data_IF_255868317524
#
_entry.id   IF_255868317524
#
_cell.length_a   1.000
_cell.length_b   1.000
_cell.length_c   1.000
_cell.angle_alpha   90.00
_cell.angle_beta   90.00
_cell.angle_gamma   90.00
#
_symmetry.space_group_name_H-M   'P 1'
#
loop_
_entity.id
_entity.type
_entity.pdbx_description
1 polymer ?
#
# COMPACT_ATOMS: atom_id res chain seq x y z
N UNK A 1 12.13 -25.91 47.77
CA UNK A 1 11.16 -26.28 47.01
C UNK A 1 10.42 -25.85 45.87
N UNK A 2 10.50 -24.70 45.23
CA UNK A 2 9.70 -23.93 44.92
C UNK A 2 9.92 -23.68 43.12
N UNK A 3 8.87 -23.89 42.62
CA UNK A 3 8.76 -24.33 41.52
C UNK A 3 8.36 -22.72 40.61
N UNK A 4 9.43 -22.33 39.82
CA UNK A 4 9.04 -21.27 39.00
C UNK A 4 8.64 -21.35 37.79
N UNK A 5 7.39 -21.16 37.30
CA UNK A 5 6.90 -21.39 36.37
C UNK A 5 7.15 -20.15 35.70
N UNK A 6 7.69 -20.85 33.93
CA UNK A 6 7.47 -19.22 32.92
C UNK A 6 7.02 -19.09 32.57
N UNK A 7 6.46 -18.06 32.71
CA UNK A 7 5.90 -16.97 31.78
C UNK A 7 6.34 -16.09 30.72
N UNK A 8 6.91 -17.04 29.57
CA UNK A 8 7.38 -16.70 28.28
C UNK A 8 6.24 -16.83 27.14
N UNK A 9 5.62 -16.74 27.30
CA UNK A 9 4.81 -16.85 26.06
C UNK A 9 3.48 -16.02 25.25
N UNK A 10 3.25 -14.70 26.17
CA UNK A 10 2.16 -14.36 25.95
C UNK A 10 2.05 -12.95 24.77
N UNK A 11 3.71 -12.27 24.88
CA UNK A 11 4.15 -11.01 24.38
C UNK A 11 4.23 -11.33 23.02
N UNK A 12 5.09 -12.56 22.56
CA UNK A 12 5.03 -13.18 21.24
C UNK A 12 4.33 -13.01 20.10
N UNK A 13 3.44 -13.35 20.74
CA UNK A 13 1.99 -13.62 19.94
C UNK A 13 1.32 -12.91 19.26
N UNK A 14 1.50 -11.02 20.28
CA UNK A 14 0.74 -10.44 19.98
C UNK A 14 1.55 -9.48 18.53
N UNK A 15 2.93 -9.60 19.18
CA UNK A 15 3.45 -8.87 17.94
C UNK A 15 3.49 -9.20 16.52
N UNK A 16 3.10 -10.69 16.14
CA UNK A 16 2.99 -11.00 14.83
C UNK A 16 1.66 -10.99 14.38
N UNK A 17 0.57 -10.99 15.69
CA UNK A 17 -0.79 -10.75 14.44
C UNK A 17 -0.48 -8.84 13.98
N UNK A 18 0.02 -8.00 14.60
CA UNK A 18 -0.18 -6.64 14.53
C UNK A 18 0.70 -6.23 12.81
N UNK A 19 1.63 -6.94 12.64
CA UNK A 19 2.25 -6.43 11.09
C UNK A 19 1.08 -7.12 9.78
N UNK A 20 0.04 -7.76 10.01
CA UNK A 20 -0.27 -8.78 9.22
C UNK A 20 -1.92 -7.72 8.23
N UNK A 21 -2.36 -6.48 8.52
CA UNK A 21 -2.75 -5.60 8.07
C UNK A 21 -2.93 -4.44 7.25
N UNK A 22 -1.05 -4.73 6.79
CA UNK A 22 -0.98 -3.90 5.84
C UNK A 22 -0.16 -3.56 4.69
N UNK A 23 -0.84 -4.42 4.02
CA UNK A 23 -0.09 -4.67 2.49
C UNK A 23 -1.28 -3.66 1.50
N UNK A 24 -0.88 -2.81 1.57
CA UNK A 24 -1.60 -2.17 0.42
C UNK A 24 -1.42 -2.85 -0.69
N UNK A 25 -3.06 -3.53 -1.45
CA UNK A 25 -2.56 -3.81 -2.64
C UNK A 25 -2.37 -2.44 -3.38
N UNK A 26 -1.20 -2.76 -3.77
CA UNK A 26 -0.53 -1.68 -4.69
C UNK A 26 -0.96 -2.11 -5.93
N UNK A 27 -2.18 -1.31 -6.73
CA UNK A 27 -2.43 -1.74 -7.86
C UNK A 27 -1.59 -1.20 -8.84
N UNK A 28 -0.64 -1.41 -10.07
CA UNK A 28 -0.13 -1.29 -10.70
C UNK A 28 -1.14 -0.70 -11.82
N UNK A 29 -1.49 0.61 -11.91
CA UNK A 29 -2.36 1.49 -12.55
C UNK A 29 -1.16 2.60 -13.29
N UNK A 30 -1.48 3.13 -14.96
CA UNK A 30 -1.42 3.44 -15.60
C UNK A 30 -0.78 4.72 -14.97
N UNK A 31 -1.68 5.39 -13.23
CA UNK A 31 -1.22 6.37 -12.41
C UNK A 31 -0.60 5.86 -11.31
N UNK A 32 0.46 5.17 -11.17
CA UNK A 32 1.62 5.02 -10.19
C UNK A 32 1.10 6.11 -9.26
N UNK A 33 0.45 6.50 -8.47
CA UNK A 33 0.30 6.86 -7.16
C UNK A 33 1.76 6.62 -6.97
N UNK A 34 2.75 7.85 -6.72
CA UNK A 34 3.89 7.69 -5.53
C UNK A 34 3.62 5.98 -4.61
N UNK A 35 4.76 5.14 -4.60
CA UNK A 35 4.32 4.04 -3.97
C UNK A 35 4.96 4.30 -2.96
N UNK A 36 3.85 5.53 -2.18
CA UNK A 36 3.74 5.55 -0.45
C UNK A 36 3.32 4.48 -0.04
N UNK A 37 4.49 3.43 0.12
CA UNK A 37 3.84 2.08 0.82
C UNK A 37 3.31 2.80 2.41
N UNK A 38 1.69 2.69 2.60
CA UNK A 38 2.16 2.66 4.00
C UNK A 38 2.74 1.10 4.52
N UNK A 39 3.74 2.02 5.28
CA UNK A 39 4.47 1.30 5.75
C UNK A 39 4.12 1.38 7.43
N UNK A 40 3.47 -0.12 7.23
CA UNK A 40 3.50 -0.42 8.98
C UNK A 40 2.78 0.32 9.74
N UNK A 41 1.46 0.22 9.58
CA UNK A 41 0.13 0.39 10.71
C UNK A 41 0.30 -0.66 11.40
N UNK A 42 0.85 -1.09 12.45
CA UNK A 42 0.66 -2.06 13.49
C UNK A 42 -0.89 -2.19 13.33
N UNK A 43 -1.43 -3.27 13.62
CA UNK A 43 -2.36 -4.04 13.50
C UNK A 43 -2.84 -3.81 15.09
N UNK A 44 -3.31 -2.95 15.50
CA UNK A 44 -3.46 -3.83 17.31
C UNK A 44 -3.76 -5.27 17.18
N UNK A 45 -3.01 -5.31 18.33
CA UNK A 45 -3.16 -6.65 18.64
C UNK A 45 -4.56 -7.20 18.76
N UNK A 46 -5.36 -8.27 18.39
CA UNK A 46 -6.12 -8.90 18.52
C UNK A 46 -6.24 -8.96 20.26
N UNK A 47 -6.41 -7.96 20.96
CA UNK A 47 -6.76 -8.12 22.25
C UNK A 47 -8.41 -7.74 22.28
N UNK A 48 -9.14 -8.49 23.34
CA UNK A 48 -10.53 -8.83 23.71
C UNK A 48 -11.26 -7.39 23.03
N UNK A 49 -12.71 -7.99 22.23
CA UNK A 49 -13.28 -7.28 21.60
C UNK A 49 -13.98 -5.85 22.45
N UNK A 50 -13.44 -4.97 22.35
CA UNK A 50 -13.68 -3.76 22.77
C UNK A 50 -14.68 -3.02 22.00
N UNK A 51 -16.02 -3.32 22.57
CA UNK A 51 -17.49 -2.36 21.38
C UNK A 51 -16.61 -0.44 21.40
N UNK A 52 -15.85 -0.38 20.23
CA UNK A 52 -15.60 1.18 19.99
C UNK A 52 -14.33 1.33 19.05
N UNK A 53 -14.26 2.53 18.79
CA UNK A 53 -12.85 2.96 17.99
C UNK A 53 -12.43 3.37 18.97
N UNK A 54 -12.16 2.63 19.77
CA UNK A 54 -10.98 3.36 21.09
C UNK A 54 -9.59 2.44 20.76
N UNK A 55 -9.48 1.83 19.54
CA UNK A 55 -8.04 1.29 19.53
C UNK A 55 -6.69 2.20 18.82
N UNK A 56 -6.08 1.73 18.67
CA UNK A 56 -4.84 2.48 18.00
C UNK A 56 -4.67 3.14 17.01
N UNK A 57 -4.24 4.25 16.72
CA UNK A 57 -4.26 4.49 15.30
C UNK A 57 -3.18 5.54 14.78
N UNK A 58 -3.34 6.16 13.53
CA UNK A 58 -2.21 7.20 13.20
C UNK A 58 -2.68 8.17 12.35
N UNK A 59 -2.08 9.26 12.26
CA UNK A 59 -2.32 10.15 11.41
C UNK A 59 -0.89 10.34 11.05
N UNK A 60 -0.76 10.54 9.51
CA UNK A 60 1.02 10.93 8.80
C UNK A 60 -0.19 12.01 7.74
N UNK A 61 0.91 13.16 7.87
CA UNK A 61 1.64 14.05 6.48
C UNK A 61 2.75 14.27 6.04
N UNK A 62 2.74 13.78 4.63
CA UNK A 62 3.44 14.10 4.02
C UNK A 62 3.80 14.22 2.79
N UNK A 63 4.53 14.52 1.72
CA UNK A 63 4.65 15.23 0.37
C UNK A 63 5.80 14.59 -0.70
N UNK A 64 5.72 14.39 -1.45
CA UNK A 64 6.77 13.89 -2.14
C UNK A 64 7.10 14.62 -3.72
N UNK A 65 8.37 14.69 -4.36
CA UNK A 65 8.79 15.16 -5.45
C UNK A 65 9.00 13.65 -6.69
N UNK A 66 9.27 14.27 -7.92
CA UNK A 66 9.68 13.47 -8.75
C UNK A 66 10.24 13.48 -9.85
N UNK A 67 11.46 13.67 -10.01
CA UNK A 67 11.63 13.74 -11.29
C UNK A 67 11.79 12.86 -12.69
N UNK A 68 11.05 13.55 -14.03
CA UNK A 68 11.44 12.33 -14.59
C UNK A 68 12.34 12.67 -15.98
N UNK A 69 12.49 11.52 -16.67
CA UNK A 69 13.61 11.81 -17.89
C UNK A 69 13.02 12.38 -19.08
N UNK A 70 13.44 12.58 -20.14
CA UNK A 70 13.25 13.27 -21.82
C UNK A 70 12.16 14.67 -21.65
N UNK A 71 12.35 15.48 -20.66
CA UNK A 71 11.89 16.75 -20.69
C UNK A 71 10.42 17.05 -20.20
N UNK A 72 10.25 15.74 -19.41
CA UNK A 72 8.72 15.77 -18.99
C UNK A 72 8.82 16.19 -17.49
N UNK A 73 7.49 17.07 -17.17
CA UNK A 73 7.37 17.91 -15.87
C UNK A 73 7.71 16.94 -14.98
N UNK A 74 7.73 17.42 -13.85
CA UNK A 74 8.09 16.48 -12.38
C UNK A 74 6.83 16.33 -12.25
N UNK A 75 6.77 15.27 -11.04
CA UNK A 75 5.57 15.65 -10.45
C UNK A 75 5.65 15.60 -9.19
N UNK A 76 4.74 15.95 -7.88
CA UNK A 76 4.77 16.66 -7.30
C UNK A 76 3.80 16.49 -6.23
N UNK A 77 3.29 15.69 -5.02
CA UNK A 77 2.29 15.26 -4.03
C UNK A 77 2.44 16.06 -2.62
N UNK A 78 1.23 16.30 -1.88
CA UNK A 78 1.12 16.35 -0.79
C UNK A 78 -0.14 15.48 -0.34
N UNK A 79 0.05 15.04 1.06
CA UNK A 79 -0.81 14.11 1.27
C UNK A 79 -0.97 13.95 3.20
N UNK A 80 -2.22 13.72 3.25
CA UNK A 80 -2.77 13.17 4.73
C UNK A 80 -3.23 11.59 4.47
N UNK A 81 -2.63 10.87 5.33
CA UNK A 81 -3.63 9.99 5.72
C UNK A 81 -3.76 9.56 7.07
N UNK A 82 -5.08 8.93 7.47
CA UNK A 82 -5.26 8.38 8.64
C UNK A 82 -5.83 6.59 8.97
N UNK A 83 -5.47 6.49 10.00
CA UNK A 83 -5.93 5.36 10.39
C UNK A 83 -6.46 4.67 11.85
N UNK A 84 -7.52 3.99 11.56
CA UNK A 84 -8.63 4.06 12.68
C UNK A 84 -8.62 2.87 13.17
N UNK A 85 -8.40 2.13 14.45
CA UNK A 85 -8.62 0.33 14.74
C UNK A 85 -9.78 0.54 15.95
N UNK A 86 -10.42 -0.85 16.16
CA UNK A 86 -11.32 -0.76 17.44
C UNK A 86 -12.36 -2.17 16.72
N UNK A 87 -11.64 -3.19 18.06
CA UNK A 87 -12.10 -4.10 17.28
C UNK A 87 -11.58 -4.99 17.04
N UNK A 88 -12.70 -5.80 15.81
CA UNK A 88 -12.33 -6.32 14.61
C UNK A 88 -12.36 -5.61 13.28
N UNK A 89 -12.56 -4.04 13.45
CA UNK A 89 -12.68 -3.35 12.17
C UNK A 89 -11.50 -2.40 12.31
N UNK A 90 -11.03 -2.22 10.89
CA UNK A 90 -10.07 -1.30 10.99
C UNK A 90 -10.62 -0.15 9.89
N UNK A 91 -10.18 0.99 10.03
CA UNK A 91 -10.56 2.05 8.85
C UNK A 91 -9.12 3.36 8.56
N UNK A 92 -9.61 3.35 7.05
CA UNK A 92 -8.41 4.06 6.82
C UNK A 92 -9.02 5.05 5.86
N UNK A 93 -8.25 6.15 5.94
CA UNK A 93 -8.49 7.13 5.00
C UNK A 93 -7.51 8.41 4.29
N UNK A 94 -7.28 8.40 2.90
CA UNK A 94 -6.60 9.06 2.25
C UNK A 94 -7.09 10.62 1.69
N UNK A 95 -6.28 11.33 1.49
CA UNK A 95 -6.54 13.07 0.79
C UNK A 95 -5.61 12.95 0.49
N UNK A 96 -5.20 13.01 -1.37
CA UNK A 96 -3.85 13.77 -1.15
C UNK A 96 -4.26 14.89 -2.85
N UNK A 97 -3.02 15.65 -2.60
CA UNK A 97 -2.85 17.03 -4.28
C UNK A 97 -2.01 16.60 -4.53
N UNK A 98 -2.05 16.16 -6.11
CA UNK A 98 -1.33 15.58 -6.88
C UNK A 98 -0.75 16.29 -8.06
N UNK A 99 0.27 16.60 -8.62
CA UNK A 99 -0.03 17.77 -9.79
C UNK A 99 1.09 16.74 -10.77
N UNK A 100 1.10 16.44 -11.70
CA UNK A 100 1.56 15.36 -12.73
C UNK A 100 1.14 16.49 -14.30
N UNK A 101 2.11 16.05 -15.37
CA UNK A 101 2.06 16.20 -16.83
C UNK A 101 1.36 17.94 -16.56
N UNK A 102 1.84 18.97 -16.01
CA UNK A 102 1.19 20.03 -15.98
C UNK A 102 -0.03 20.27 -14.99
N UNK A 103 -0.86 19.10 -14.82
CA UNK A 103 -2.28 18.97 -14.01
C UNK A 103 -2.45 18.90 -12.90
N UNK A 104 -3.39 19.53 -12.21
CA UNK A 104 -3.84 19.54 -10.67
C UNK A 104 -5.20 18.55 -10.51
N UNK A 105 -4.56 17.84 -9.41
CA UNK A 105 -6.15 16.66 -9.13
C UNK A 105 -6.34 16.58 -7.47
N UNK A 106 -7.01 16.04 -7.11
CA UNK A 106 -7.06 15.96 -5.43
C UNK A 106 -7.57 14.23 -5.54
N UNK A 107 -6.92 13.71 -4.68
CA UNK A 107 -7.25 12.16 -4.74
C UNK A 107 -8.13 11.83 -3.22
N UNK A 108 -9.44 11.37 -2.95
CA UNK A 108 -9.90 10.94 -1.84
C UNK A 108 -10.27 9.51 -1.78
N UNK A 109 -9.73 8.75 -0.61
CA UNK A 109 -10.15 7.40 -0.41
C UNK A 109 -10.11 6.50 0.73
N UNK A 110 -11.14 6.14 1.03
CA UNK A 110 -11.52 5.38 2.20
C UNK A 110 -11.34 3.56 2.68
N UNK A 111 -11.21 3.48 3.46
CA UNK A 111 -10.22 1.80 2.92
C UNK A 111 -11.20 1.16 4.75
N UNK A 112 -11.58 -0.17 4.47
CA UNK A 112 -12.43 -0.67 5.92
C UNK A 112 -11.52 -2.37 5.93
N UNK A 113 -10.82 -2.44 6.65
CA UNK A 113 -10.31 -3.81 7.33
C UNK A 113 -11.15 -5.13 7.96
N UNK A 114 -11.59 -5.70 7.66
CA UNK A 114 -12.41 -6.61 8.63
C UNK A 114 -11.73 -7.79 9.09
N UNK A 115 -11.47 -8.33 10.56
CA UNK A 115 -11.25 -9.53 10.77
C UNK A 115 -12.28 -10.08 10.98
N UNK A 116 -12.79 -11.20 10.12
CA UNK A 116 -13.78 -12.31 10.22
C UNK A 116 -13.58 -13.57 10.66
N UNK A 117 -12.53 -13.55 11.23
CA UNK A 117 -11.93 -14.75 12.23
C UNK A 117 -10.76 -14.80 12.35
N UNK A 118 -10.25 -15.44 13.48
CA UNK A 118 -8.58 -15.70 13.89
C UNK A 118 -7.68 -16.13 12.66
N UNK A 119 -8.12 -16.82 11.32
CA UNK A 119 -7.29 -16.73 10.40
C UNK A 119 -8.21 -15.94 9.24
N UNK A 120 -8.92 -15.70 9.10
CA UNK A 120 -9.41 -14.52 7.98
C UNK A 120 -9.78 -13.02 8.20
N UNK A 121 -9.48 -12.40 7.01
CA UNK A 121 -9.34 -11.38 7.32
C UNK A 121 -9.64 -10.77 5.73
N UNK A 122 -10.53 -9.41 5.55
CA UNK A 122 -10.84 -8.81 4.08
C UNK A 122 -10.56 -7.27 4.43
N UNK A 123 -10.24 -6.65 3.09
CA UNK A 123 -9.99 -5.29 2.96
C UNK A 123 -10.20 -4.64 1.49
N UNK A 124 -11.13 -3.60 1.84
CA UNK A 124 -12.17 -2.81 0.76
C UNK A 124 -11.76 -1.65 0.37
N UNK A 125 -11.37 -0.99 -0.45
CA UNK A 125 -11.26 0.58 -0.44
C UNK A 125 -11.91 0.94 -1.84
N UNK A 126 -12.45 1.97 -1.55
CA UNK A 126 -13.41 2.82 -2.24
C UNK A 126 -12.36 4.48 -2.75
N UNK A 127 -11.79 4.79 -3.82
CA UNK A 127 -11.86 5.78 -3.83
C UNK A 127 -12.37 6.94 -4.97
N UNK A 128 -12.10 8.19 -5.31
CA UNK A 128 -12.69 8.88 -6.66
C UNK A 128 -11.78 10.25 -6.12
N UNK A 129 -11.84 10.85 -7.30
CA UNK A 129 -11.21 12.33 -7.31
C UNK A 129 -11.93 13.52 -7.81
N UNK A 130 -11.55 14.44 -7.65
CA UNK A 130 -11.83 16.00 -8.53
C UNK A 130 -11.55 15.65 -9.92
N UNK A 131 -12.28 17.04 -10.14
CA UNK A 131 -12.68 17.00 -11.71
C UNK A 131 -11.28 17.11 -12.37
N UNK A 132 -10.05 18.00 -12.23
CA UNK A 132 -8.99 18.40 -12.36
C UNK A 132 -8.09 16.83 -12.46
N UNK A 133 -7.09 17.27 -13.11
CA UNK A 133 -5.85 15.96 -13.44
C UNK A 133 -6.74 14.37 -14.05
N UNK A 134 -6.42 14.29 -15.07
CA UNK A 134 -7.21 13.21 -15.81
C UNK A 134 -6.06 12.34 -15.47
N UNK A 135 -5.21 11.99 -14.91
CA UNK A 135 -4.20 11.30 -14.79
C UNK A 135 -5.00 10.35 -13.83
N UNK A 136 -5.90 11.21 -12.67
CA UNK A 136 -6.51 10.47 -11.30
C UNK A 136 -7.66 9.34 -12.00
N UNK A 137 -7.77 8.12 -11.83
CA UNK A 137 -9.28 7.66 -12.11
C UNK A 137 -10.34 8.91 -11.65
N UNK A 138 -11.96 8.43 -12.05
CA UNK A 138 -12.85 9.10 -11.68
C UNK A 138 -13.10 8.16 -10.31
N UNK A 139 -13.19 6.84 -10.48
CA UNK A 139 -13.28 6.46 -9.18
C UNK A 139 -12.88 4.85 -9.01
N UNK A 140 -12.48 4.18 -7.99
CA UNK A 140 -11.74 2.75 -7.76
C UNK A 140 -12.59 2.21 -6.90
N UNK A 141 -12.27 0.59 -6.71
CA UNK A 141 -12.67 -0.06 -5.64
C UNK A 141 -11.41 -1.13 -5.68
N UNK A 142 -11.25 -2.00 -4.66
CA UNK A 142 -10.68 -2.76 -4.42
C UNK A 142 -11.07 -3.51 -3.45
N UNK A 143 -10.93 -5.04 -3.77
CA UNK A 143 -10.89 -5.88 -2.23
C UNK A 143 -9.96 -7.11 -2.56
N UNK A 144 -9.77 -7.42 -1.18
CA UNK A 144 -8.87 -8.75 -0.61
C UNK A 144 -9.32 -9.28 -0.02
N UNK A 145 -9.28 -10.32 0.48
CA UNK A 145 -9.25 -11.58 1.32
C UNK A 145 -8.04 -12.50 1.63
N UNK A 146 -7.63 -12.39 2.75
CA UNK A 146 -6.25 -13.03 3.54
C UNK A 146 -6.33 -14.33 4.49
N UNK A 147 -5.85 -14.88 3.97
CA UNK A 147 -5.88 -16.18 4.89
C UNK A 147 -4.26 -16.77 5.67
N UNK A 148 -4.73 -16.61 6.88
CA UNK A 148 -3.41 -17.03 7.49
C UNK A 148 -2.90 -18.45 8.16
N UNK A 149 -2.34 -18.93 7.53
CA UNK A 149 -1.37 -20.37 7.04
C UNK A 149 -0.90 -20.71 8.62
N UNK A 150 -0.53 -22.22 8.42
CA UNK A 150 0.19 -22.80 9.49
C UNK A 150 0.37 -22.61 10.54
N UNK A 151 0.64 -23.35 11.90
CA UNK A 151 0.56 -23.17 13.38
C UNK A 151 0.58 -21.92 14.16
N UNK A 152 1.68 -21.07 13.44
CA UNK A 152 1.96 -19.67 14.09
C UNK A 152 1.63 -18.52 13.27
N UNK A 153 0.87 -18.69 12.48
CA UNK A 153 0.19 -18.02 11.03
C UNK A 153 1.19 -17.48 10.46
N UNK A 154 2.64 -17.34 10.38
CA UNK A 154 3.83 -17.20 9.79
C UNK A 154 2.94 -16.74 7.99
N UNK A 155 2.37 -17.88 7.69
CA UNK A 155 2.39 -17.72 6.18
C UNK A 155 0.70 -16.85 5.77
N UNK A 156 0.63 -16.09 5.55
CA UNK A 156 -0.32 -15.37 4.82
C UNK A 156 -1.03 -15.43 3.15
N UNK A 157 -1.92 -15.87 3.06
CA UNK A 157 -2.15 -15.96 1.22
C UNK A 157 -3.45 -15.24 1.32
N UNK A 158 -2.89 -13.92 -0.12
CA UNK A 158 -4.11 -13.10 -0.43
C UNK A 158 -4.42 -12.91 -1.55
N UNK A 159 -5.76 -12.97 -1.61
CA UNK A 159 -6.49 -12.86 -3.07
C UNK A 159 -7.30 -11.84 -3.50
N UNK A 160 -7.45 -11.59 -4.65
CA UNK A 160 -8.37 -10.16 -4.63
C UNK A 160 -8.68 -9.49 -5.78
N UNK A 161 -9.27 -8.18 -5.84
CA UNK A 161 -9.57 -7.93 -7.75
C UNK A 161 -9.73 -6.18 -6.80
N UNK A 162 -9.73 -5.43 -8.23
CA UNK A 162 -10.30 -4.48 -8.27
C UNK A 162 -10.83 -3.94 -9.73
N UNK A 163 -11.34 -2.31 -9.76
CA UNK A 163 -12.33 -1.87 -10.58
C UNK A 163 -11.88 -0.16 -10.91
N UNK A 164 -11.38 0.17 -11.86
CA UNK A 164 -11.67 1.50 -11.94
C UNK A 164 -11.90 2.39 -13.16
N UNK A 165 -12.40 3.49 -12.88
CA UNK A 165 -12.85 3.87 -14.15
C UNK A 165 -12.31 5.57 -14.44
N UNK A 166 -11.57 5.69 -15.26
CA UNK A 166 -10.48 7.03 -15.59
C UNK A 166 -11.67 8.06 -15.71
N UNK A 167 -11.76 9.60 -15.71
CA UNK A 167 -12.44 9.83 -16.46
C UNK A 167 -12.68 10.18 -17.61
N UNK A 168 -11.82 9.56 -18.67
CA UNK A 168 -12.14 9.46 -20.05
C UNK A 168 -13.11 8.03 -20.50
N UNK A 169 -12.87 7.61 -21.18
CA UNK A 169 -13.04 6.25 -22.03
C UNK A 169 -12.83 4.85 -21.13
N UNK A 170 -11.83 5.04 -20.56
CA UNK A 170 -10.67 3.76 -20.41
C UNK A 170 -11.27 3.41 -19.20
N UNK A 171 -11.57 2.22 -18.62
CA UNK A 171 -11.95 1.26 -17.32
C UNK A 171 -10.42 -0.05 -17.19
N UNK A 172 -10.24 -0.48 -16.14
CA UNK A 172 -9.83 -1.56 -15.85
C UNK A 172 -10.11 -2.70 -14.80
N UNK A 173 -9.98 -3.83 -14.78
CA UNK A 173 -10.26 -4.86 -14.10
C UNK A 173 -8.71 -5.26 -13.59
N UNK A 174 -8.49 -5.41 -12.61
CA UNK A 174 -7.69 -6.17 -11.53
C UNK A 174 -7.88 -7.55 -11.07
N UNK A 175 -6.84 -8.44 -11.59
CA UNK A 175 -7.03 -9.93 -10.15
C UNK A 175 -5.75 -10.07 -9.89
N UNK A 176 -5.72 -9.68 -8.47
CA UNK A 176 -4.36 -10.37 -7.64
C UNK A 176 -3.92 -11.63 -6.76
N UNK A 177 -3.09 -12.18 -6.87
CA UNK A 177 -2.40 -13.12 -5.78
C UNK A 177 -1.15 -13.28 -5.04
N UNK A 178 -1.58 -13.32 -4.10
CA UNK A 178 -0.04 -12.82 -3.39
C UNK A 178 0.12 -13.76 -2.51
N UNK A 179 1.29 -13.25 -1.24
CA UNK A 179 1.55 -13.77 0.33
C UNK A 179 2.37 -13.41 0.53
N UNK A 180 2.46 -13.59 2.12
CA UNK A 180 3.34 -12.68 3.37
C UNK A 180 3.95 -14.44 3.94
N UNK A 181 5.34 -14.35 4.19
CA UNK A 181 6.00 -14.87 5.23
C UNK A 181 6.52 -14.56 5.80
N UNK A 182 6.11 -14.55 7.67
CA UNK A 182 6.72 -13.66 8.68
C UNK A 182 7.92 -14.96 9.18
N UNK A 183 9.31 -14.31 9.60
CA UNK A 183 9.89 -15.17 9.94
C UNK A 183 9.84 -15.03 11.63
N UNK A 184 10.51 -15.75 12.01
CA UNK A 184 10.95 -15.67 13.86
C UNK A 184 11.98 -14.36 13.87
N UNK A 185 12.76 -14.00 13.36
CA UNK A 185 13.35 -13.31 13.04
C UNK A 185 12.55 -11.86 12.73
N UNK A 186 13.14 -10.54 12.98
CA UNK A 186 12.46 -9.48 12.44
C UNK A 186 11.99 -8.98 10.98
N UNK A 187 11.92 -10.28 10.36
CA UNK A 187 11.69 -10.14 8.39
C UNK A 187 10.37 -10.33 8.17
N UNK A 188 10.23 -9.50 7.07
CA UNK A 188 8.51 -10.04 5.94
C UNK A 188 9.54 -10.36 4.84
N UNK A 189 9.20 -11.77 4.36
CA UNK A 189 8.90 -11.21 2.68
C UNK A 189 7.70 -11.52 2.20
N UNK A 190 7.24 -10.83 1.24
CA UNK A 190 6.38 -10.68 0.10
C UNK A 190 6.64 -10.80 -1.07
N UNK A 191 5.50 -11.51 -1.69
CA UNK A 191 5.51 -11.73 -3.18
C UNK A 191 3.90 -11.86 -3.43
N UNK A 192 4.10 -11.27 -5.35
CA UNK A 192 2.68 -11.55 -5.64
C UNK A 192 2.51 -10.95 -7.51
N UNK A 193 1.79 -11.66 -8.04
CA UNK A 193 1.00 -10.98 -9.07
C UNK A 193 -0.06 -10.52 -9.71
N UNK A 194 -0.21 -9.32 -10.15
CA UNK A 194 -1.41 -8.83 -10.64
C UNK A 194 -1.65 -9.18 -12.29
N UNK A 195 -2.63 -9.32 -12.19
CA UNK A 195 -3.28 -9.46 -13.67
C UNK A 195 -4.22 -8.11 -13.75
N UNK A 196 -3.57 -7.28 -14.65
CA UNK A 196 -4.55 -6.08 -15.62
C UNK A 196 -5.24 -6.46 -17.17
N UNK A 197 -7.18 -6.19 -16.92
CA UNK A 197 -7.58 -6.01 -18.16
C UNK A 197 -8.18 -4.75 -18.30
N UNK A 198 -7.43 -3.98 -19.47
CA UNK A 198 -8.25 -2.77 -19.88
C UNK A 198 -8.87 -2.56 -20.43
N UNK A 199 -9.80 -2.07 -20.68
CA UNK A 199 -10.89 -1.04 -21.98
C UNK A 199 -10.65 0.26 -22.22
N UNK A 200 -11.54 0.58 -23.62
CA UNK A 200 -11.27 -0.19 -24.57
C UNK A 200 -9.65 -0.41 -25.53
N UNK A 201 -10.26 -1.65 -26.00
CA UNK A 201 -9.03 -2.23 -26.57
C UNK A 201 -8.46 -3.57 -26.19
N UNK A 202 -8.85 -4.29 -25.04
CA UNK A 202 -8.60 -5.51 -24.48
C UNK A 202 -6.86 -5.68 -23.94
N UNK A 203 -6.50 -4.12 -23.73
CA UNK A 203 -5.46 -4.45 -23.09
C UNK A 203 -4.74 -5.50 -21.94
N UNK A 204 -4.03 -6.30 -22.40
CA UNK A 204 -3.81 -6.89 -20.95
C UNK A 204 -2.51 -7.26 -20.43
N UNK A 205 -2.26 -6.69 -19.18
CA UNK A 205 -0.67 -6.74 -18.27
C UNK A 205 -0.98 -7.51 -17.43
N UNK A 206 0.53 -8.23 -16.38
CA UNK A 206 0.60 -8.88 -15.65
C UNK A 206 1.81 -8.55 -15.36
N UNK A 207 1.92 -7.99 -13.65
CA UNK A 207 3.28 -7.37 -13.42
C UNK A 207 3.59 -8.27 -11.74
N UNK A 208 4.48 -8.92 -11.38
CA UNK A 208 4.83 -9.25 -10.17
C UNK A 208 5.44 -8.47 -9.22
N UNK A 209 5.78 -8.75 -7.76
CA UNK A 209 6.49 -8.30 -6.87
C UNK A 209 7.55 -9.55 -5.94
N UNK A 210 8.49 -8.62 -5.31
CA UNK A 210 9.44 -9.02 -4.52
C UNK A 210 9.31 -8.35 -3.38
N UNK A 211 9.25 -7.95 -2.06
CA UNK A 211 9.55 -7.58 -1.00
C UNK A 211 10.05 -7.81 0.00
N UNK A 212 11.28 -7.23 0.62
CA UNK A 212 11.42 -7.58 2.39
C UNK A 212 11.61 -6.43 2.70
N UNK A 213 10.93 -6.73 4.70
CA UNK A 213 10.64 -5.84 5.11
C UNK A 213 11.44 -6.27 6.26
N UNK A 214 12.45 -6.08 7.07
CA UNK A 214 12.81 -5.73 8.34
C UNK A 214 12.83 -4.72 9.30
N UNK A 215 12.37 -5.22 10.70
CA UNK A 215 12.19 -3.74 12.03
C UNK A 215 11.20 -4.28 12.94
N UNK A 216 11.37 -3.42 13.70
CA UNK A 216 10.07 -3.69 15.00
C UNK A 216 9.26 -2.29 15.02
N UNK A 217 7.91 -2.26 15.48
CA UNK A 217 7.29 -1.65 16.13
C UNK A 217 8.13 -0.85 17.08
N UNK A 218 7.34 0.62 16.82
CA UNK A 218 8.13 1.57 18.16
C UNK A 218 9.96 1.53 17.96
N UNK A 219 10.56 0.66 16.43
CA UNK A 219 11.80 1.42 16.44
C UNK A 219 11.63 1.69 15.08
N UNK A 220 11.87 0.73 14.23
CA UNK A 220 12.57 1.03 12.84
C UNK A 220 11.54 0.08 11.95
N UNK A 221 11.36 0.39 10.27
CA UNK A 221 11.02 -0.65 9.27
C UNK A 221 11.86 -0.27 8.50
N UNK A 222 12.80 -1.22 7.77
CA UNK A 222 13.12 -0.89 6.43
C UNK A 222 13.00 -1.76 5.33
N UNK A 223 12.07 -1.56 4.33
CA UNK A 223 11.38 -2.03 3.25
C UNK A 223 12.34 -1.93 2.07
N UNK A 224 12.23 -3.09 0.82
CA UNK A 224 12.89 -3.24 -0.51
C UNK A 224 12.05 -3.84 -0.94
N UNK A 225 11.73 -3.23 -2.23
CA UNK A 225 11.33 -3.83 -2.94
C UNK A 225 11.20 -4.08 -4.91
N UNK A 226 11.51 -4.67 -5.29
CA UNK A 226 11.29 -4.64 -6.63
C UNK A 226 9.77 -5.04 -7.32
N UNK A 227 9.08 -4.46 -8.35
CA UNK A 227 8.30 -4.67 -9.29
C UNK A 227 8.60 -4.66 -10.56
N UNK A 228 7.91 -6.03 -11.35
CA UNK A 228 8.43 -5.92 -12.76
C UNK A 228 7.34 -6.57 -13.48
N UNK A 229 7.14 -6.46 -15.17
CA UNK A 229 6.13 -7.20 -16.08
C UNK A 229 5.93 -5.85 -16.79
N UNK A 230 5.04 -5.55 -17.27
CA UNK A 230 4.08 -4.70 -17.55
C UNK A 230 2.48 -3.98 -17.84
N UNK A 231 2.68 -2.69 -17.80
CA UNK A 231 1.17 -1.83 -17.41
C UNK A 231 0.61 -1.85 -19.00
N UNK A 232 -0.72 -2.51 -18.26
CA UNK A 232 -1.95 -2.15 -18.94
C UNK A 232 -2.25 -0.89 -19.75
N UNK A 233 -2.52 -0.15 -19.24
CA UNK A 233 -2.32 1.72 -20.07
C UNK A 233 -1.45 2.80 -19.25
N UNK A 234 -1.51 3.72 -19.60
CA UNK A 234 -1.25 4.99 -19.02
C UNK A 234 -1.52 6.16 -19.98
N UNK A 235 -1.76 7.38 -19.05
CA UNK A 235 -2.76 8.43 -19.55
C UNK A 235 -1.58 9.36 -19.19
N UNK A 236 -0.66 9.88 -20.00
CA UNK A 236 0.69 10.82 -20.43
C UNK A 236 -0.48 12.20 -20.36
N UNK A 237 -0.15 12.87 -20.08
CA UNK A 237 -0.83 14.27 -20.27
C UNK A 237 -1.45 14.65 -21.54
N UNK A 238 -2.44 15.17 -21.50
CA UNK A 238 -3.36 15.53 -22.79
C UNK A 238 -3.86 14.54 -23.67
N UNK A 239 -3.96 13.98 -24.94
CA UNK A 239 -4.64 13.07 -25.21
C UNK A 239 -3.92 11.67 -25.33
N UNK A 240 -2.63 11.55 -25.01
CA UNK A 240 -1.83 10.21 -25.46
C UNK A 240 -1.98 9.46 -24.37
N UNK A 241 -2.06 8.10 -24.89
CA UNK A 241 -2.16 6.65 -23.81
C UNK A 241 -0.92 5.98 -24.14
N UNK A 242 -0.52 5.65 -23.65
CA UNK A 242 0.24 4.44 -23.65
C UNK A 242 -0.54 2.95 -23.35
N UNK A 243 -0.10 1.86 -24.06
CA UNK A 243 -0.48 0.84 -23.84
C UNK A 243 0.49 -0.65 -23.69
N UNK A 244 0.06 -1.62 -23.46
CA UNK A 244 0.95 -2.82 -22.74
C UNK A 244 1.86 -2.82 -22.87
N UNK A 245 2.87 -1.45 -22.02
CA UNK A 245 4.63 -1.85 -22.26
C UNK A 245 5.08 -2.07 -20.62
N UNK A 246 6.72 -2.80 -20.92
CA UNK A 246 7.11 -3.52 -19.79
C UNK A 246 7.54 -2.36 -18.86
N UNK A 247 7.53 -2.57 -17.42
CA UNK A 247 8.08 -1.53 -16.87
C UNK A 247 9.04 -2.46 -15.69
N UNK A 248 9.86 -1.29 -14.85
CA UNK A 248 10.50 -2.04 -13.63
C UNK A 248 9.98 -0.61 -12.87
N UNK A 249 9.79 -1.03 -11.38
CA UNK A 249 10.12 -0.22 -10.03
C UNK A 249 10.87 -0.83 -9.74
N UNK A 250 11.52 0.09 -8.69
CA UNK A 250 12.71 -0.48 -7.18
C UNK A 250 11.90 0.74 -6.43
N UNK A 251 11.73 0.18 -5.40
CA UNK A 251 11.54 1.58 -4.01
C UNK A 251 12.48 0.84 -2.96
N UNK A 252 12.86 1.94 -2.10
CA UNK A 252 13.56 1.33 -0.64
C UNK A 252 12.79 2.19 0.46
N UNK A 253 12.41 2.16 0.98
CA UNK A 253 11.70 2.97 2.54
C UNK A 253 12.04 2.36 3.64
N UNK A 254 11.71 3.93 4.60
CA UNK A 254 12.18 3.72 5.96
C UNK A 254 11.49 4.35 6.82
N UNK A 255 10.93 3.97 7.99
CA UNK A 255 9.90 4.83 8.72
C UNK A 255 10.60 4.48 10.50
N UNK A 256 10.79 5.39 10.51
CA UNK A 256 11.57 5.50 12.28
C UNK A 256 10.54 6.46 13.11
N UNK A 257 10.50 5.55 14.51
CA UNK A 257 9.89 6.20 15.57
C UNK A 257 11.07 6.92 15.92
N UNK A 258 10.75 8.64 15.92
CA UNK A 258 11.88 9.38 17.17
C UNK A 258 11.27 9.39 18.45
N UNK A 259 9.77 9.88 18.49
CA UNK A 259 9.44 10.00 19.98
C UNK A 259 8.54 8.58 20.15
N UNK A 260 8.05 8.63 21.21
CA UNK A 260 6.77 7.36 21.74
C UNK A 260 5.58 7.15 20.44
N UNK A 261 5.22 8.45 20.44
CA UNK A 261 4.10 8.27 19.20
C UNK A 261 4.29 9.07 18.46
N UNK A 262 5.53 9.46 17.52
CA UNK A 262 5.77 9.96 16.39
C UNK A 262 7.10 9.42 15.90
N UNK A 263 6.94 9.64 14.23
CA UNK A 263 8.18 9.22 13.54
C UNK A 263 8.20 10.09 12.29
N UNK A 264 9.00 9.99 11.69
CA UNK A 264 9.63 9.88 9.99
C UNK A 264 8.93 9.05 9.15
N UNK A 265 8.52 9.39 7.76
CA UNK A 265 8.91 8.50 6.30
C UNK A 265 9.46 9.10 6.07
N UNK A 266 10.29 8.18 5.29
CA UNK A 266 11.36 8.50 4.09
C UNK A 266 11.30 7.08 2.85
N UNK A 267 11.22 7.83 1.58
CA UNK A 267 11.11 6.78 0.86
C UNK A 267 11.83 6.91 -0.72
N UNK A 268 12.31 6.10 -1.38
CA UNK A 268 13.02 6.10 -2.72
C UNK A 268 12.26 5.49 -3.39
N UNK A 269 11.91 5.92 -4.76
CA UNK A 269 11.71 5.04 -5.58
C UNK A 269 11.89 5.39 -7.27
N UNK A 270 12.22 4.37 -7.71
CA UNK A 270 13.07 4.00 -9.49
C UNK A 270 12.01 3.96 -10.38
N UNK A 271 11.01 4.18 -11.06
CA UNK A 271 10.62 3.55 -12.34
C UNK A 271 11.51 3.45 -13.55
N UNK A 272 11.06 2.60 -14.50
CA UNK A 272 11.15 2.66 -15.52
C UNK A 272 10.56 2.05 -16.38
N UNK A 273 10.48 2.51 -17.68
CA UNK A 273 9.77 1.71 -19.02
C UNK A 273 10.41 2.35 -19.98
N UNK A 274 9.71 2.14 -21.30
CA UNK A 274 10.60 2.59 -23.12
C UNK A 274 10.28 4.20 -22.77
N UNK A 275 9.13 5.09 -22.40
CA UNK A 275 9.22 5.95 -22.70
C UNK A 275 9.54 7.20 -22.20
N UNK A 276 10.00 6.73 -20.13
CA UNK A 276 11.01 7.33 -19.49
C UNK A 276 11.11 6.93 -18.23
N UNK A 277 12.06 7.70 -17.60
CA UNK A 277 12.25 7.02 -16.32
C UNK A 277 12.32 7.99 -15.30
N UNK A 278 11.36 7.42 -14.07
CA UNK A 278 11.17 8.73 -12.92
C UNK A 278 12.10 8.38 -12.05
N UNK A 279 12.44 9.33 -11.08
CA UNK A 279 13.32 8.99 -9.80
C UNK A 279 12.62 9.91 -8.74
N UNK A 280 11.98 9.44 -7.66
CA UNK A 280 11.11 9.98 -6.68
C UNK A 280 11.26 9.57 -4.98
N UNK A 281 11.19 10.79 -4.12
CA UNK A 281 11.40 10.64 -3.27
C UNK A 281 9.74 11.37 -2.26
N UNK A 282 9.77 10.49 -0.83
CA UNK A 282 8.50 10.63 -0.42
C UNK A 282 9.27 11.29 1.19
N UNK A 283 8.72 12.49 1.81
CA UNK A 283 9.29 12.35 3.52
C UNK A 283 7.58 12.40 4.10
N UNK A 284 7.10 11.35 5.44
CA UNK A 284 6.20 12.20 5.87
C UNK A 284 6.81 12.19 7.49
N UNK A 285 5.47 12.57 7.85
CA UNK A 285 5.43 12.23 9.66
C UNK A 285 4.44 11.56 10.17
N UNK A 286 4.42 10.66 10.73
CA UNK A 286 3.13 10.40 11.54
C UNK A 286 3.24 10.74 13.10
N UNK A 287 2.25 10.61 13.44
CA UNK A 287 1.87 10.56 14.75
C UNK A 287 0.75 9.63 15.39
N UNK A 288 1.24 8.15 15.93
CA UNK A 288 0.39 7.43 16.45
C UNK A 288 -0.50 7.72 17.73
N UNK A 289 -1.56 7.05 18.21
CA UNK A 289 -2.37 7.79 19.32
C UNK A 289 -3.16 5.91 19.63
#
# INVERSE_FOLDING_TARGET
MRNASKSVSRATISIFAALLALLPVQSTWAQRQPSVIPQGSSLPGLGTAETGLNGPGYIELGGSRSSLSGGLTDWTDAYLRAFLSGGSNGFSGEFSRQQRWGELGYWYSLGWTRTITENWYSELTAGTSSTGGRFLPKYRFDGMIHRKLLPRKQLVVSAGGGYDKSKDVNTARRFHVGGAYYFEWPFVIQAGVTRTYAQPGSAQATSEFLALTQGHEKEHYITVRAELGREAYELLGGPQTLFNFPIHNYSASYRQWIGVNWGVNLSFEHDGNPYYKRNGGVVGIFFDF
#
